data_IF_182321243003
#
_entry.id   IF_182321243003
#
_cell.length_a   1.000
_cell.length_b   1.000
_cell.length_c   1.000
_cell.angle_alpha   90.00
_cell.angle_beta   90.00
_cell.angle_gamma   90.00
#
_symmetry.space_group_name_H-M   'P 1'
#
loop_
_entity.id
_entity.type
_entity.pdbx_description
1 polymer ?
#
# COMPACT_ATOMS: atom_id res chain seq x y z
N UNK A 1 8.11 -7.97 11.43
CA UNK A 1 8.20 -7.85 9.83
C UNK A 1 9.97 -7.78 9.95
N UNK A 2 10.02 -8.67 8.74
CA UNK A 2 11.18 -8.49 8.10
C UNK A 2 12.01 -7.29 8.01
N UNK A 3 13.79 -7.68 8.18
CA UNK A 3 14.38 -6.17 8.00
C UNK A 3 14.67 -6.11 6.41
N UNK A 4 15.10 -7.26 5.51
CA UNK A 4 15.04 -7.35 4.21
C UNK A 4 14.16 -6.44 3.43
N UNK A 5 14.54 -5.43 2.65
CA UNK A 5 14.03 -4.54 1.39
C UNK A 5 13.66 -5.28 0.17
N UNK A 6 14.14 -6.51 -0.10
CA UNK A 6 14.44 -6.95 -1.85
C UNK A 6 13.23 -7.98 -1.56
N UNK A 7 12.16 -7.53 -0.61
CA UNK A 7 10.64 -8.75 -0.77
C UNK A 7 9.78 -7.67 -1.01
N UNK A 8 9.67 -8.54 -2.28
CA UNK A 8 8.19 -7.66 -3.33
C UNK A 8 6.97 -8.38 -3.07
N UNK A 9 6.69 -9.33 -4.02
CA UNK A 9 5.78 -10.02 -3.87
C UNK A 9 5.64 -11.58 -3.03
N UNK A 10 5.12 -11.61 -2.23
CA UNK A 10 4.63 -12.73 -1.05
C UNK A 10 4.03 -13.52 -1.66
N UNK A 11 3.99 -14.54 -1.17
CA UNK A 11 2.76 -15.76 -0.82
C UNK A 11 1.91 -14.93 -0.11
N UNK A 12 0.25 -15.10 -0.16
CA UNK A 12 -0.69 -13.99 0.65
C UNK A 12 -1.40 -15.03 1.86
N UNK A 13 -0.31 -16.26 1.73
CA UNK A 13 -0.83 -17.41 2.49
C UNK A 13 0.26 -17.56 3.95
N UNK A 14 1.33 -16.40 3.63
CA UNK A 14 2.56 -15.89 4.65
C UNK A 14 2.49 -17.63 5.50
N UNK A 15 2.87 -18.67 5.09
CA UNK A 15 3.29 -19.73 5.82
C UNK A 15 2.27 -20.61 6.27
N UNK A 16 1.00 -20.03 6.22
CA UNK A 16 0.10 -21.11 6.59
C UNK A 16 -0.08 -22.34 5.61
N UNK A 17 -0.30 -23.03 6.95
CA UNK A 17 -0.32 -24.88 6.51
C UNK A 17 -1.74 -25.10 5.76
N UNK A 18 -1.22 -26.08 4.28
CA UNK A 18 -2.92 -25.88 3.79
C UNK A 18 -3.08 -27.63 4.22
N UNK A 19 -3.21 -27.68 5.95
CA UNK A 19 -3.77 -29.32 5.87
C UNK A 19 -5.80 -29.31 5.76
N UNK A 20 -6.77 -30.25 5.41
CA UNK A 20 -7.61 -30.39 4.74
C UNK A 20 -8.30 -30.29 6.28
N UNK A 21 -7.88 -30.04 7.73
CA UNK A 21 -8.34 -30.27 8.75
C UNK A 21 -8.78 -28.62 9.33
N UNK A 22 -7.88 -27.50 8.27
CA UNK A 22 -7.89 -26.04 8.57
C UNK A 22 -8.42 -25.57 8.01
N UNK A 23 -9.83 -24.45 8.14
CA UNK A 23 -10.06 -23.38 7.06
C UNK A 23 -9.30 -23.14 5.91
N UNK A 24 -10.35 -23.32 5.12
CA UNK A 24 -9.76 -23.15 3.49
C UNK A 24 -9.58 -21.43 3.64
N UNK A 25 -8.07 -21.48 3.42
CA UNK A 25 -7.76 -19.55 3.29
C UNK A 25 -6.98 -19.83 1.48
N UNK A 26 -8.00 -19.58 0.74
CA UNK A 26 -7.05 -18.87 -0.75
C UNK A 26 -6.70 -17.49 -1.09
N UNK A 27 -5.22 -17.11 -0.66
CA UNK A 27 -4.94 -16.29 -1.32
C UNK A 27 -3.50 -16.44 -2.28
N UNK A 28 -3.39 -15.66 -3.42
CA UNK A 28 -2.63 -16.01 -4.29
C UNK A 28 -1.09 -15.15 -4.12
N UNK A 29 -1.06 -14.49 -3.62
CA UNK A 29 -0.16 -13.57 -3.70
C UNK A 29 -0.50 -12.16 -3.12
N UNK A 30 0.45 -11.24 -2.49
CA UNK A 30 0.68 -9.83 -1.55
C UNK A 30 1.62 -9.14 -1.96
N UNK A 31 1.83 -8.35 -1.82
CA UNK A 31 3.06 -6.99 -1.59
C UNK A 31 3.04 -6.80 -0.14
N UNK A 32 4.31 -6.72 0.73
CA UNK A 32 4.46 -6.60 1.85
C UNK A 32 4.35 -5.19 1.87
N UNK A 33 3.44 -4.76 2.99
CA UNK A 33 2.79 -3.26 3.36
C UNK A 33 3.68 -2.45 3.23
N UNK A 34 5.12 -2.17 3.68
CA UNK A 34 6.20 -1.71 4.33
C UNK A 34 6.94 -1.40 2.57
N UNK A 35 7.24 -2.36 1.71
CA UNK A 35 7.40 -2.11 0.67
C UNK A 35 6.41 -1.55 -0.63
N UNK A 36 5.24 -2.01 -0.01
CA UNK A 36 4.35 -1.34 -0.89
C UNK A 36 4.39 0.36 -0.60
N UNK A 37 3.91 0.48 0.51
CA UNK A 37 4.35 1.97 0.96
C UNK A 37 5.60 2.70 0.54
N UNK A 38 6.91 2.12 0.81
CA UNK A 38 7.74 2.31 -0.06
C UNK A 38 7.75 3.25 -1.54
N UNK A 39 7.62 1.77 -1.73
CA UNK A 39 7.13 2.08 -3.40
C UNK A 39 6.35 3.01 -3.62
N UNK A 40 5.33 3.15 -3.04
CA UNK A 40 4.36 4.26 -3.54
C UNK A 40 4.55 5.38 -2.88
N UNK A 41 5.76 5.47 -1.73
CA UNK A 41 5.86 7.25 -1.29
C UNK A 41 6.78 7.56 -2.04
N UNK A 42 7.02 6.63 -3.63
CA UNK A 42 8.17 6.97 -4.16
C UNK A 42 9.04 8.19 -4.20
N UNK A 43 10.10 9.05 -3.52
CA UNK A 43 9.52 10.46 -2.54
C UNK A 43 10.95 11.00 -4.04
N UNK A 44 10.78 10.89 -5.22
CA UNK A 44 11.30 11.44 -6.36
C UNK A 44 10.62 12.54 -7.18
N UNK A 45 9.00 11.90 -7.00
CA UNK A 45 8.29 13.11 -7.35
C UNK A 45 7.76 14.11 -6.21
N UNK A 46 7.53 13.19 -5.12
CA UNK A 46 7.00 14.06 -3.41
C UNK A 46 7.82 14.90 -3.30
N UNK A 47 9.09 14.77 -3.67
CA UNK A 47 10.25 15.39 -2.76
C UNK A 47 10.50 16.67 -3.81
N UNK A 48 10.08 16.82 -4.58
CA UNK A 48 10.36 18.11 -5.85
C UNK A 48 9.08 18.85 -5.61
N UNK A 49 7.94 18.62 -4.89
CA UNK A 49 7.04 18.95 -4.30
C UNK A 49 7.75 20.14 -2.99
N UNK A 50 7.93 19.62 -2.15
CA UNK A 50 8.35 19.73 -1.04
C UNK A 50 9.66 20.97 -1.15
N UNK A 51 10.33 21.07 -2.15
CA UNK A 51 11.19 22.18 -2.78
C UNK A 51 10.53 23.09 -3.12
N UNK A 52 9.21 23.18 -3.76
CA UNK A 52 8.29 24.25 -3.77
C UNK A 52 7.82 25.25 -2.84
N UNK A 53 7.84 24.26 -1.76
CA UNK A 53 7.45 24.88 -0.15
C UNK A 53 8.71 25.88 0.57
N UNK A 54 9.45 26.46 -0.10
CA UNK A 54 11.03 26.94 0.55
C UNK A 54 10.93 26.15 1.90
N UNK A 55 11.28 24.82 1.99
CA UNK A 55 11.35 24.08 3.07
C UNK A 55 12.65 23.87 2.96
N UNK A 56 13.68 24.67 3.60
CA UNK A 56 14.90 24.55 3.53
C UNK A 56 15.28 22.97 4.62
N UNK A 57 16.30 21.81 3.59
CA UNK A 57 16.47 20.52 4.03
C UNK A 57 16.26 20.56 5.67
N UNK A 58 16.38 18.88 5.40
CA UNK A 58 16.47 18.60 6.81
C UNK A 58 15.41 18.08 7.56
N UNK A 59 14.63 16.66 7.10
CA UNK A 59 14.19 15.61 8.24
C UNK A 59 13.01 15.51 8.86
N UNK A 60 12.03 16.83 8.39
CA UNK A 60 10.93 16.51 9.28
C UNK A 60 10.07 15.56 8.84
N UNK A 61 9.74 14.60 10.58
CA UNK A 61 8.73 13.75 9.89
C UNK A 61 7.29 13.86 9.29
N UNK A 62 7.67 13.12 8.05
CA UNK A 62 6.11 13.22 7.51
C UNK A 62 5.01 12.34 8.52
N UNK A 63 3.95 12.75 8.22
CA UNK A 63 2.21 12.10 8.19
C UNK A 63 1.66 12.15 7.25
N UNK A 64 1.63 10.91 6.79
CA UNK A 64 1.02 10.02 5.49
C UNK A 64 -0.21 9.48 6.04
N UNK A 65 -1.80 9.94 5.18
CA UNK A 65 -2.59 9.33 5.53
C UNK A 65 -3.31 8.29 4.55
N UNK A 66 -3.62 7.13 5.11
CA UNK A 66 -3.97 6.05 4.04
C UNK A 66 -5.17 5.45 4.43
N UNK A 67 -6.07 5.62 3.09
CA UNK A 67 -7.17 4.77 2.98
C UNK A 67 -7.47 3.49 2.76
N UNK A 68 -7.82 2.54 3.07
CA UNK A 68 -7.92 0.84 2.84
C UNK A 68 -9.61 0.95 1.95
N UNK A 69 -9.19 0.32 1.02
CA UNK A 69 -10.64 -0.46 -0.12
C UNK A 69 -10.46 -1.88 0.04
N UNK A 70 -11.72 -2.60 -0.18
CA UNK A 70 -11.48 -3.77 0.21
C UNK A 70 -12.51 -3.99 -1.74
N UNK A 71 -12.11 -4.77 -2.51
CA UNK A 71 -12.30 -4.55 -4.33
C UNK A 71 -12.93 -5.99 -3.93
N UNK A 72 -13.96 -6.33 -4.47
CA UNK A 72 -14.41 -8.19 -4.85
C UNK A 72 -14.03 -8.14 -6.02
N UNK A 73 -13.35 -9.13 -6.89
CA UNK A 73 -13.45 -9.31 -8.23
C UNK A 73 -13.99 -11.07 -8.05
N UNK A 74 -14.15 -10.90 -9.61
CA UNK A 74 -15.21 -12.50 -9.96
C UNK A 74 -14.19 -13.61 -10.36
N UNK A 75 -13.92 -14.96 -10.49
CA UNK A 75 -13.49 -16.21 -10.88
C UNK A 75 -12.86 -15.92 -11.67
N UNK A 76 -11.71 -16.07 -12.36
CA UNK A 76 -11.54 -16.88 -13.64
C UNK A 76 -11.44 -18.02 -13.68
N UNK A 77 -11.79 -19.04 -15.08
CA UNK A 77 -12.06 -20.20 -15.30
C UNK A 77 -11.04 -20.76 -15.47
N UNK A 78 -9.92 -21.81 -14.88
CA UNK A 78 -8.87 -22.21 -14.40
C UNK A 78 -8.87 -23.87 -14.00
N UNK A 79 -7.93 -24.50 -14.21
CA UNK A 79 -7.48 -26.02 -13.72
C UNK A 79 -6.71 -25.30 -11.99
N UNK A 80 -7.11 -25.02 -11.08
CA UNK A 80 -6.25 -24.83 -9.83
C UNK A 80 -7.61 -24.62 -8.68
N UNK A 81 -7.63 -25.04 -7.63
CA UNK A 81 -8.56 -24.91 -6.53
C UNK A 81 -9.60 -23.99 -6.75
N UNK A 82 -11.12 -24.10 -6.36
CA UNK A 82 -12.02 -23.41 -6.48
C UNK A 82 -11.84 -22.27 -5.52
N UNK A 83 -11.35 -20.67 -6.18
CA UNK A 83 -11.19 -20.03 -5.30
C UNK A 83 -12.27 -19.05 -5.07
N UNK A 84 -12.64 -19.34 -3.91
CA UNK A 84 -13.87 -17.99 -3.51
C UNK A 84 -13.41 -16.76 -3.85
N UNK A 85 -14.60 -15.99 -4.46
CA UNK A 85 -14.45 -14.83 -5.01
C UNK A 85 -13.21 -13.40 -4.78
N UNK A 86 -12.52 -13.44 -5.72
CA UNK A 86 -11.28 -13.19 -5.56
C UNK A 86 -11.50 -11.47 -4.72
N UNK A 87 -11.26 -11.28 -3.66
CA UNK A 87 -10.66 -10.01 -2.48
C UNK A 87 -9.57 -9.87 -3.38
N UNK A 88 -9.57 -8.23 -3.52
CA UNK A 88 -8.54 -7.34 -3.90
C UNK A 88 -8.20 -6.13 -3.14
N UNK A 89 -7.57 -6.38 -1.96
CA UNK A 89 -7.03 -5.50 -1.01
C UNK A 89 -6.13 -4.46 -1.52
N UNK A 90 -6.75 -3.04 -1.60
CA UNK A 90 -5.93 -1.91 -1.74
C UNK A 90 -5.66 -0.90 -0.95
N UNK A 91 -4.84 0.52 -1.28
CA UNK A 91 -4.85 1.19 -0.34
C UNK A 91 -4.23 2.78 -1.43
N UNK A 92 -4.81 4.11 -0.60
CA UNK A 92 -4.61 5.00 -1.21
C UNK A 92 -4.09 6.13 -0.67
N UNK A 93 -3.04 6.34 -0.65
CA UNK A 93 -2.27 7.58 0.14
C UNK A 93 -2.69 9.11 -0.20
N UNK A 94 -4.13 9.12 0.59
CA UNK A 94 -4.87 10.28 0.78
C UNK A 94 -3.98 11.67 0.85
N UNK A 95 -3.53 11.58 1.63
CA UNK A 95 -2.57 12.79 2.29
C UNK A 95 -1.00 12.70 3.20
N UNK A 96 -0.01 13.27 2.39
CA UNK A 96 1.11 13.82 3.06
C UNK A 96 1.22 15.01 3.64
N UNK A 97 1.89 15.56 4.84
CA UNK A 97 1.90 16.65 5.66
C UNK A 97 3.06 16.62 6.19
N UNK A 98 3.52 17.62 6.34
CA UNK A 98 4.73 17.86 7.56
C UNK A 98 4.53 18.85 8.40
N UNK A 99 4.84 18.62 9.83
CA UNK A 99 5.01 19.80 10.51
C UNK A 99 5.49 21.06 10.71
N UNK A 100 5.15 22.22 10.52
CA UNK A 100 5.40 23.53 10.86
C UNK A 100 4.85 24.07 12.21
N UNK A 101 5.91 25.40 12.41
CA UNK A 101 5.47 26.25 13.40
C UNK A 101 4.05 26.58 13.49
N UNK A 102 3.43 27.03 11.94
CA UNK A 102 2.10 27.50 12.24
C UNK A 102 1.26 26.41 11.31
N UNK A 103 1.87 25.21 11.90
CA UNK A 103 0.40 24.03 11.66
C UNK A 103 0.67 23.00 10.92
N UNK A 104 0.13 22.30 10.49
CA UNK A 104 0.75 21.09 9.28
C UNK A 104 0.70 21.57 8.26
N UNK A 105 1.52 21.48 7.08
CA UNK A 105 1.69 21.87 5.79
C UNK A 105 1.44 20.75 5.01
N UNK A 106 0.20 20.76 4.09
CA UNK A 106 0.59 19.26 3.32
C UNK A 106 0.94 19.79 1.84
N UNK A 107 1.62 18.50 1.65
CA UNK A 107 2.29 18.46 0.18
C UNK A 107 2.16 18.04 -0.50
N UNK A 108 1.15 16.75 -0.13
CA UNK A 108 0.37 15.97 -1.09
C UNK A 108 -1.22 15.79 -1.10
N UNK A 109 -1.63 15.42 -1.53
CA UNK A 109 -3.27 15.05 -1.48
C UNK A 109 -3.80 14.44 -2.61
N UNK A 110 -3.96 13.47 -2.77
CA UNK A 110 -4.61 12.59 -3.68
C UNK A 110 -5.99 13.12 -4.22
N UNK A 111 -6.75 12.83 -5.20
CA UNK A 111 -7.96 12.91 -5.81
C UNK A 111 -8.49 11.50 -5.47
N UNK A 112 -9.82 11.72 -4.89
CA UNK A 112 -10.79 10.86 -4.91
C UNK A 112 -10.65 9.88 -6.56
N UNK A 113 -10.12 8.80 -6.74
CA UNK A 113 -9.89 8.86 -8.06
C UNK A 113 -9.80 6.97 -7.99
N UNK A 114 -10.14 6.56 -8.66
CA UNK A 114 -10.33 4.73 -8.83
C UNK A 114 -8.38 4.87 -9.70
N UNK A 115 -7.78 5.91 -10.15
CA UNK A 115 -6.62 5.85 -10.40
C UNK A 115 -5.39 5.99 -9.45
N UNK A 116 -5.75 5.98 -7.94
CA UNK A 116 -5.23 6.62 -7.07
C UNK A 116 -5.31 5.37 -5.74
N UNK A 117 -6.07 4.18 -6.51
CA UNK A 117 -5.49 3.00 -5.91
C UNK A 117 -4.88 1.87 -6.11
N UNK A 118 -4.35 1.44 -5.13
CA UNK A 118 -3.13 0.63 -5.55
C UNK A 118 -3.05 -0.72 -4.75
N UNK A 119 -3.26 -1.40 -5.44
CA UNK A 119 -3.33 -3.13 -5.11
C UNK A 119 -2.22 -3.48 -4.25
#
# INVERSE_FOLDING_TARGET
>A
VSTSTDVGIIDGLAGLNRSVDEYPVDTISRFRYDAALASTLNMEENILDLKSHDMDDYLAPFTVVIKSCDGMGVEKHGCGPAVPKAVRFSFTIMTISVPSSNGPVRIFEAPNSELCCKP
#
